data_IF_966844355033
#
_entry.id   IF_966844355033
#
_cell.length_a   1.000
_cell.length_b   1.000
_cell.length_c   1.000
_cell.angle_alpha   90.00
_cell.angle_beta   90.00
_cell.angle_gamma   90.00
#
_symmetry.space_group_name_H-M   'P 1'
#
loop_
_entity.id
_entity.type
_entity.pdbx_description
1 polymer ?
#
# COMPACT_ATOMS: atom_id res chain seq x y z
N UNK A 1 -23.79 -17.76 -10.42
CA UNK A 1 -22.73 -17.05 -9.94
C UNK A 1 -22.04 -17.51 -8.91
N UNK A 2 -20.97 -18.21 -9.06
CA UNK A 2 -20.60 -19.58 -8.18
C UNK A 2 -20.28 -18.52 -6.71
N UNK A 3 -20.13 -19.78 -5.52
CA UNK A 3 -19.44 -18.88 -3.99
C UNK A 3 -18.35 -18.87 -3.76
N UNK A 4 -17.78 -19.07 -5.14
CA UNK A 4 -16.45 -18.91 -5.72
C UNK A 4 -16.08 -17.66 -5.97
N UNK A 5 -16.98 -17.02 -6.93
CA UNK A 5 -16.78 -15.80 -7.90
C UNK A 5 -17.18 -14.72 -6.52
N UNK A 6 -18.04 -14.93 -5.67
CA UNK A 6 -18.94 -13.91 -4.42
C UNK A 6 -17.70 -13.77 -3.66
N UNK A 7 -16.91 -15.06 -3.29
CA UNK A 7 -15.94 -15.18 -2.28
C UNK A 7 -14.61 -13.85 -3.09
N UNK A 8 -14.09 -14.27 -4.26
CA UNK A 8 -13.46 -13.41 -5.00
C UNK A 8 -13.71 -12.36 -5.27
N UNK A 9 -14.90 -11.74 -5.85
CA UNK A 9 -15.32 -10.51 -5.69
C UNK A 9 -15.50 -9.79 -4.40
N UNK A 10 -15.46 -10.37 -3.46
CA UNK A 10 -15.69 -9.41 -2.11
C UNK A 10 -13.89 -9.45 -1.60
N UNK A 11 -12.87 -10.37 -1.63
CA UNK A 11 -11.61 -10.14 -1.86
C UNK A 11 -11.02 -9.23 -2.56
N UNK A 12 -11.56 -9.21 -3.92
CA UNK A 12 -11.03 -7.85 -4.58
C UNK A 12 -11.52 -6.94 -4.25
N UNK A 13 -12.60 -6.29 -3.86
CA UNK A 13 -13.45 -5.53 -3.11
C UNK A 13 -12.34 -5.00 -2.40
N UNK A 14 -12.00 -5.27 -1.30
CA UNK A 14 -11.03 -5.65 -0.08
C UNK A 14 -9.85 -4.99 -0.66
N UNK A 15 -8.89 -5.05 -1.53
CA UNK A 15 -7.89 -5.33 -2.07
C UNK A 15 -7.61 -3.58 -2.40
N UNK A 16 -8.25 -2.85 -2.45
CA UNK A 16 -7.62 -1.62 -2.32
C UNK A 16 -8.08 -1.00 -0.94
N UNK A 17 -9.00 -1.18 -0.56
CA UNK A 17 -9.06 -0.37 0.94
C UNK A 17 -7.91 -1.10 1.71
N UNK A 18 -7.46 -2.30 1.42
CA UNK A 18 -5.83 -2.80 2.18
C UNK A 18 -4.80 -2.15 1.19
N UNK A 19 -4.85 -1.70 0.61
CA UNK A 19 -4.05 -0.33 -0.14
C UNK A 19 -3.82 0.47 0.65
N UNK A 20 -4.67 1.24 0.38
CA UNK A 20 -5.09 2.48 1.09
C UNK A 20 -4.36 2.05 2.75
N UNK A 21 -4.51 0.90 3.70
CA UNK A 21 -4.40 1.14 4.86
C UNK A 21 -2.96 0.95 4.78
N UNK A 22 -2.04 0.32 3.53
CA UNK A 22 -0.79 0.38 3.69
C UNK A 22 -0.01 1.99 3.51
N UNK A 23 -0.61 2.21 2.61
CA UNK A 23 -0.47 3.83 2.31
C UNK A 23 -0.58 5.02 3.29
N UNK A 24 -1.42 4.87 4.57
CA UNK A 24 -2.05 5.50 5.52
C UNK A 24 -0.63 5.32 6.15
N UNK A 25 -0.77 3.97 6.53
CA UNK A 25 0.43 3.31 7.78
C UNK A 25 2.02 3.88 7.28
N UNK A 26 2.37 4.00 6.22
CA UNK A 26 3.45 4.69 5.63
C UNK A 26 3.46 6.23 5.99
N UNK A 27 2.35 6.69 5.76
CA UNK A 27 2.20 8.36 5.96
C UNK A 27 3.02 9.04 7.09
N UNK A 28 2.90 8.24 7.91
CA UNK A 28 3.78 8.92 9.77
C UNK A 28 5.27 8.44 9.56
N UNK A 29 6.23 7.94 8.72
CA UNK A 29 7.44 7.39 8.87
C UNK A 29 8.20 7.99 7.63
N UNK A 30 9.21 9.04 8.36
CA UNK A 30 10.16 9.79 7.43
C UNK A 30 10.90 8.83 7.18
N UNK A 31 11.42 7.87 8.16
CA UNK A 31 12.52 6.95 7.76
C UNK A 31 12.30 5.72 7.08
N UNK A 32 10.62 5.15 6.64
CA UNK A 32 10.11 4.25 5.92
C UNK A 32 9.76 3.61 7.05
N UNK A 33 9.21 2.24 6.68
CA UNK A 33 8.46 1.00 7.36
C UNK A 33 9.17 -0.25 6.70
N UNK A 34 9.53 -1.64 7.96
CA UNK A 34 9.88 -2.52 7.11
C UNK A 34 8.69 -3.34 6.94
N UNK A 35 8.24 -4.68 5.51
CA UNK A 35 7.47 -5.04 5.39
C UNK A 35 6.77 -5.94 7.02
N UNK A 36 7.46 -5.93 7.65
CA UNK A 36 6.77 -6.29 8.99
C UNK A 36 6.08 -5.62 10.22
N UNK A 37 6.88 -4.37 9.97
CA UNK A 37 6.43 -3.35 10.86
C UNK A 37 4.93 -2.97 10.09
N UNK A 38 5.00 -3.00 8.64
CA UNK A 38 3.77 -2.67 8.10
C UNK A 38 2.59 -3.64 8.11
N UNK A 39 2.79 -4.89 8.22
CA UNK A 39 2.12 -5.93 8.48
C UNK A 39 1.35 -5.94 10.08
N UNK A 40 2.21 -5.37 11.04
CA UNK A 40 1.52 -5.08 12.06
C UNK A 40 0.70 -4.44 12.56
N UNK A 41 0.62 -3.42 11.73
CA UNK A 41 0.29 -1.83 11.64
C UNK A 41 -1.02 -2.21 11.38
N UNK A 42 -1.49 -3.25 9.69
CA UNK A 42 -2.47 -3.22 9.38
C UNK A 42 -2.88 -4.48 9.36
N UNK A 43 -2.82 -5.31 10.21
CA UNK A 43 -3.13 -6.24 10.80
C UNK A 43 -3.60 -7.60 9.13
N UNK A 44 -2.40 -7.41 8.48
CA UNK A 44 -2.46 -8.30 7.62
C UNK A 44 -1.34 -9.21 7.27
N UNK A 45 -1.16 -10.49 7.02
CA UNK A 45 -0.60 -11.35 6.76
C UNK A 45 0.97 -10.89 6.02
N UNK A 46 2.31 -10.76 6.39
CA UNK A 46 3.87 -10.43 5.97
C UNK A 46 3.20 -10.40 4.15
N UNK A 47 2.89 -12.01 3.34
CA UNK A 47 2.75 -12.23 1.94
C UNK A 47 1.98 -11.32 1.77
N UNK A 48 0.93 -10.67 1.96
CA UNK A 48 -0.29 -10.34 2.02
C UNK A 48 0.19 -8.94 1.29
N UNK A 49 1.21 -8.10 2.48
CA UNK A 49 1.92 -7.40 2.13
C UNK A 49 2.83 -6.88 1.45
N UNK A 50 3.25 -7.96 1.41
CA UNK A 50 4.65 -7.86 0.24
C UNK A 50 4.63 -7.54 -1.16
N UNK A 51 2.90 -8.84 -1.50
CA UNK A 51 1.97 -8.18 -2.83
C UNK A 51 1.24 -7.04 -3.17
N UNK A 52 0.85 -6.27 -2.06
CA UNK A 52 0.80 -4.82 -2.18
C UNK A 52 1.42 -3.72 -2.21
N UNK A 53 2.56 -3.84 -1.32
CA UNK A 53 3.51 -3.49 -1.69
C UNK A 53 4.45 -3.44 -2.71
N UNK A 54 5.05 -4.64 -3.44
CA UNK A 54 5.19 -5.12 -4.89
C UNK A 54 4.17 -4.41 -6.16
N UNK A 55 3.09 -4.24 -5.78
CA UNK A 55 2.06 -3.92 -6.62
C UNK A 55 1.86 -2.01 -6.78
N UNK A 56 2.31 -1.64 -5.50
CA UNK A 56 2.19 -0.33 -5.14
C UNK A 56 3.86 0.49 -5.93
N UNK A 57 5.12 -0.46 -5.32
CA UNK A 57 5.66 0.23 -5.74
C UNK A 57 6.11 0.13 -7.46
N UNK A 58 5.49 -1.08 -8.13
CA UNK A 58 5.19 -0.81 -9.72
C UNK A 58 4.62 0.77 -10.20
N UNK A 59 3.68 1.09 -9.19
CA UNK A 59 3.14 2.12 -9.65
C UNK A 59 3.99 3.31 -9.71
N UNK A 60 4.82 3.42 -8.45
CA UNK A 60 5.98 4.29 -7.61
C UNK A 60 4.92 5.08 -6.71
N UNK A 61 4.00 4.72 -6.43
CA UNK A 61 3.16 4.97 -5.05
C UNK A 61 4.10 4.96 -3.83
N UNK A 62 4.68 3.49 -3.75
CA UNK A 62 5.83 3.90 -2.59
C UNK A 62 7.01 3.22 -3.42
N UNK A 63 8.48 3.40 -2.58
CA UNK A 63 9.42 3.58 -2.89
C UNK A 63 10.52 2.99 -1.71
N UNK A 64 11.72 1.95 -2.08
CA UNK A 64 12.54 1.84 -0.87
C UNK A 64 13.29 2.88 -0.38
N UNK A 65 13.65 2.95 0.80
CA UNK A 65 14.42 4.05 2.02
C UNK A 65 15.85 4.12 1.33
N UNK A 66 16.28 4.73 1.11
CA UNK A 66 17.63 4.85 0.41
C UNK A 66 18.82 4.81 1.54
N UNK A 67 18.20 4.95 3.36
CA UNK A 67 19.20 5.00 4.25
C UNK A 67 19.02 3.68 4.94
N UNK A 68 17.85 2.56 4.39
CA UNK A 68 17.77 1.21 5.71
C UNK A 68 16.52 0.35 4.53
N UNK A 69 16.26 -0.95 5.17
CA UNK A 69 15.28 -1.64 4.60
C UNK A 69 13.62 -1.38 4.62
N UNK A 70 13.40 -0.17 4.57
CA UNK A 70 12.45 0.70 4.60
C UNK A 70 11.39 0.66 3.58
N UNK A 71 10.22 0.97 3.58
CA UNK A 71 9.20 1.24 2.47
C UNK A 71 8.66 2.36 2.69
N UNK A 72 8.84 3.72 1.90
CA UNK A 72 8.32 4.89 2.32
C UNK A 72 7.06 5.65 1.06
N UNK A 73 6.35 6.15 1.27
CA UNK A 73 6.00 6.73 0.36
C UNK A 73 6.62 7.69 -0.78
N UNK A 74 5.87 7.31 -2.36
CA UNK A 74 6.69 7.33 -3.27
C UNK A 74 6.02 8.84 -4.07
N UNK A 75 6.78 9.62 -5.32
CA UNK A 75 6.86 10.38 -5.41
C UNK A 75 5.12 10.50 -6.36
N UNK A 76 4.81 9.49 -6.88
CA UNK A 76 3.51 9.67 -7.53
C UNK A 76 2.22 9.91 -6.92
N UNK A 77 2.38 10.21 -5.36
CA UNK A 77 1.03 10.59 -4.46
C UNK A 77 1.39 12.14 -4.55
N UNK A 78 2.83 12.47 -4.45
CA UNK A 78 2.77 14.25 -5.06
C UNK A 78 1.84 14.60 -6.29
N UNK A 79 2.73 13.92 -7.43
CA UNK A 79 2.18 14.56 -8.48
C UNK A 79 0.36 14.13 -9.10
N UNK A 80 -0.07 13.40 -8.11
CA UNK A 80 -1.65 12.77 -7.76
C UNK A 80 -1.75 13.72 -6.76
N UNK A 81 -1.72 14.40 -5.69
CA UNK A 81 -1.98 15.10 -5.22
C UNK A 81 -1.87 16.58 -5.32
N UNK A 82 -1.24 17.10 -6.34
CA UNK A 82 -1.27 18.32 -7.52
C UNK A 82 -2.27 18.14 -8.19
N UNK A 83 -2.65 17.11 -9.11
CA UNK A 83 -3.73 17.04 -10.28
C UNK A 83 -5.18 16.97 -9.34
N UNK A 84 -5.30 16.74 -8.39
CA UNK A 84 -6.03 16.57 -7.01
C UNK A 84 -7.22 17.84 -6.69
N UNK A 85 -5.97 18.85 -6.63
CA UNK A 85 -6.21 20.55 -6.88
C UNK A 85 -7.26 20.88 -7.62
N UNK A 86 -8.89 20.67 -7.09
CA UNK A 86 -9.65 21.45 -8.16
C UNK A 86 -9.51 22.68 -7.60
N UNK A 87 -9.73 23.47 -8.34
CA UNK A 87 -10.11 25.52 -7.67
C UNK A 87 -11.80 25.15 -7.35
#
# INVERSE_FOLDING_TARGET
>A
MSETDIAEARNGIQVIARAASVLRALKGSQTGLSLGQIAERVDLPRSTVQRIVGALQAERLVIASGAGSGIRLGPELHSLAESAHYN
#
